data_IF_986941717844
#
_entry.id   IF_986941717844
#
_cell.length_a   1.000
_cell.length_b   1.000
_cell.length_c   1.000
_cell.angle_alpha   90.00
_cell.angle_beta   90.00
_cell.angle_gamma   90.00
#
_symmetry.space_group_name_H-M   'P 1'
#
loop_
_entity.id
_entity.type
_entity.pdbx_description
1 polymer ?
#
# COMPACT_ATOMS: atom_id res chain seq x y z
N UNK A 1 16.00 -11.34 -19.10
CA UNK A 1 15.67 -11.64 -20.35
C UNK A 1 15.02 -13.32 -20.75
N UNK A 2 16.16 -13.99 -20.42
CA UNK A 2 15.62 -15.33 -20.24
C UNK A 2 14.61 -15.71 -19.71
N UNK A 3 14.09 -15.96 -18.84
CA UNK A 3 12.36 -15.67 -18.07
C UNK A 3 11.58 -15.54 -18.82
N UNK A 4 11.39 -13.93 -18.76
CA UNK A 4 10.48 -13.31 -19.74
C UNK A 4 9.93 -14.20 -20.90
N UNK A 5 11.07 -14.98 -21.69
CA UNK A 5 11.16 -15.59 -23.33
C UNK A 5 10.58 -16.85 -22.66
N UNK A 6 11.24 -17.18 -21.64
CA UNK A 6 10.09 -19.25 -21.42
C UNK A 6 8.83 -18.92 -20.87
N UNK A 7 8.31 -17.34 -20.42
CA UNK A 7 6.71 -17.14 -19.37
C UNK A 7 6.25 -17.10 -20.69
N UNK A 8 6.47 -16.30 -21.98
CA UNK A 8 6.08 -16.16 -23.20
C UNK A 8 5.81 -17.15 -24.16
N UNK A 9 6.83 -18.16 -24.30
CA UNK A 9 6.87 -19.29 -24.79
C UNK A 9 5.90 -20.16 -24.17
N UNK A 10 5.54 -20.52 -22.91
CA UNK A 10 4.80 -21.13 -22.60
C UNK A 10 3.60 -20.98 -22.34
N UNK A 11 3.04 -19.72 -22.73
CA UNK A 11 1.39 -19.05 -22.40
C UNK A 11 1.04 -19.34 -21.27
N UNK A 12 2.40 -18.77 -20.02
CA UNK A 12 1.59 -18.81 -18.66
C UNK A 12 1.47 -17.64 -18.44
N UNK A 13 -0.23 -17.33 -18.61
CA UNK A 13 -0.44 -15.82 -18.36
C UNK A 13 -0.35 -15.18 -16.65
N UNK A 14 -0.06 -16.46 -15.99
CA UNK A 14 0.02 -15.89 -14.50
C UNK A 14 0.80 -14.94 -14.07
N UNK A 15 1.97 -15.52 -14.72
CA UNK A 15 3.38 -14.84 -14.24
C UNK A 15 4.06 -13.66 -15.46
N UNK A 16 3.14 -13.28 -16.34
CA UNK A 16 2.95 -11.94 -17.42
C UNK A 16 2.51 -10.98 -16.21
N UNK A 17 2.02 -11.02 -15.52
CA UNK A 17 1.61 -9.34 -14.73
C UNK A 17 3.01 -9.14 -13.81
N UNK A 18 3.74 -10.13 -13.15
CA UNK A 18 5.14 -10.20 -12.17
C UNK A 18 5.91 -9.37 -13.36
N UNK A 19 6.22 -9.85 -14.55
CA UNK A 19 7.30 -9.22 -15.55
C UNK A 19 7.08 -8.39 -16.10
N UNK A 20 5.59 -7.77 -15.91
CA UNK A 20 5.25 -6.13 -16.49
C UNK A 20 5.61 -5.33 -15.06
N UNK A 21 5.47 -5.79 -13.53
CA UNK A 21 5.68 -4.98 -12.57
C UNK A 21 7.09 -5.07 -12.58
N UNK A 22 7.90 -6.04 -12.74
CA UNK A 22 9.22 -6.14 -12.47
C UNK A 22 10.51 -4.83 -13.45
N UNK A 23 9.50 -4.84 -15.10
CA UNK A 23 9.98 -3.97 -15.99
C UNK A 23 9.67 -2.79 -15.14
N UNK A 24 8.60 -2.37 -15.11
CA UNK A 24 8.21 -1.24 -14.66
C UNK A 24 8.84 -0.37 -13.42
N UNK A 25 9.34 -1.50 -12.79
CA UNK A 25 9.94 -1.10 -11.34
C UNK A 25 11.32 -0.55 -11.60
N UNK A 26 12.21 -1.65 -12.73
CA UNK A 26 13.39 -1.62 -13.27
C UNK A 26 13.58 -0.10 -13.85
N UNK A 27 12.31 0.17 -14.92
CA UNK A 27 12.30 1.34 -15.64
C UNK A 27 12.29 2.67 -14.97
N UNK A 28 11.88 2.79 -13.55
CA UNK A 28 11.38 3.57 -12.62
C UNK A 28 12.95 3.67 -11.99
N UNK A 29 13.13 2.97 -11.37
CA UNK A 29 14.60 2.93 -11.01
C UNK A 29 15.91 3.16 -12.20
N UNK A 30 15.87 3.38 -13.02
CA UNK A 30 16.98 3.88 -14.02
C UNK A 30 16.46 5.01 -14.04
N UNK A 31 15.08 5.54 -14.72
CA UNK A 31 14.90 6.83 -14.37
C UNK A 31 14.92 7.77 -13.04
N UNK A 32 14.63 6.96 -11.92
CA UNK A 32 15.43 7.40 -11.04
C UNK A 32 16.91 8.06 -10.75
N UNK A 33 17.52 7.03 -11.45
CA UNK A 33 19.05 7.09 -11.13
C UNK A 33 19.70 8.38 -12.09
N UNK A 34 19.04 8.53 -13.27
CA UNK A 34 19.03 9.44 -14.25
C UNK A 34 18.82 11.05 -13.73
N UNK A 35 17.69 10.96 -13.15
CA UNK A 35 16.73 12.19 -12.75
C UNK A 35 16.42 12.03 -11.39
N UNK A 36 16.63 12.41 -9.88
CA UNK A 36 16.23 12.01 -9.15
C UNK A 36 15.20 13.36 -8.99
N UNK A 37 13.81 12.98 -8.83
CA UNK A 37 12.99 13.69 -8.35
C UNK A 37 11.77 12.66 -7.54
N UNK A 38 11.45 13.56 -6.97
CA UNK A 38 10.01 12.97 -5.44
C UNK A 38 9.23 12.56 -6.40
N UNK A 39 8.84 12.83 -7.46
CA UNK A 39 7.32 11.80 -8.62
C UNK A 39 7.87 10.77 -8.86
N UNK A 40 8.91 10.38 -9.30
CA UNK A 40 9.27 9.45 -9.69
C UNK A 40 9.54 8.12 -8.65
N UNK A 41 9.99 8.50 -7.14
CA UNK A 41 9.76 7.93 -6.38
C UNK A 41 8.48 7.78 -5.71
N UNK A 42 7.58 8.39 -5.81
CA UNK A 42 5.78 8.25 -6.07
C UNK A 42 5.58 7.26 -6.65
N UNK A 43 5.97 7.32 -7.96
CA UNK A 43 5.65 5.84 -9.27
C UNK A 43 6.22 5.04 -8.88
N UNK A 44 7.12 4.68 -7.98
CA UNK A 44 7.79 3.42 -7.70
C UNK A 44 6.90 3.15 -6.50
N UNK A 45 6.62 4.27 -5.62
CA UNK A 45 5.63 3.28 -4.34
C UNK A 45 4.04 3.06 -5.12
N UNK A 46 3.89 3.58 -6.04
CA UNK A 46 2.38 2.84 -7.01
C UNK A 46 2.73 1.57 -7.82
N UNK A 47 3.85 1.28 -8.60
CA UNK A 47 3.67 0.13 -8.69
C UNK A 47 4.49 -1.10 -8.07
N UNK A 48 5.00 -0.46 -6.61
CA UNK A 48 5.02 -1.84 -5.48
C UNK A 48 4.06 -1.69 -5.05
N UNK A 49 2.69 -1.05 -5.22
CA UNK A 49 1.45 -1.47 -4.32
C UNK A 49 0.89 -2.19 -4.78
N UNK A 50 0.64 -2.28 -6.79
CA UNK A 50 0.15 -2.99 -7.59
C UNK A 50 1.45 -4.20 -7.28
N UNK A 51 2.25 -4.90 -7.00
CA UNK A 51 2.78 -5.40 -7.03
C UNK A 51 2.56 -6.45 -5.87
N UNK A 52 2.36 -6.05 -4.57
CA UNK A 52 2.33 -6.28 -3.72
C UNK A 52 0.73 -6.60 -3.51
N UNK A 53 -0.31 -6.18 -4.60
CA UNK A 53 -1.63 -6.15 -4.25
C UNK A 53 -1.67 -7.68 -5.33
N UNK A 54 -0.91 -7.72 -6.58
CA UNK A 54 -1.00 -8.98 -7.04
C UNK A 54 -0.78 -10.50 -5.85
N UNK A 55 0.35 -10.26 -5.44
CA UNK A 55 0.75 -11.42 -4.37
C UNK A 55 0.06 -11.35 -2.91
N UNK A 56 -0.76 -10.40 -2.55
CA UNK A 56 -2.02 -10.38 -2.22
C UNK A 56 -3.40 -11.08 -2.52
N UNK A 57 -3.44 -10.95 -3.65
CA UNK A 57 -4.44 -11.65 -4.52
C UNK A 57 -4.12 -13.19 -4.37
N UNK A 58 -3.15 -13.79 -4.93
CA UNK A 58 -2.49 -15.20 -4.64
C UNK A 58 -3.04 -15.94 -3.52
N UNK A 59 -2.35 -15.08 -2.42
CA UNK A 59 -2.09 -15.63 -0.48
C UNK A 59 -3.11 -15.41 -0.59
N UNK A 60 -4.21 -14.46 -0.68
CA UNK A 60 -5.66 -14.73 -0.13
C UNK A 60 -6.38 -15.51 0.28
N UNK A 61 -6.44 -16.83 -0.69
CA UNK A 61 -7.51 -18.22 -1.01
C UNK A 61 -6.27 -18.92 0.19
N UNK A 62 -5.16 -18.98 -0.05
CA UNK A 62 -4.47 -19.92 1.08
C UNK A 62 -4.69 -19.52 2.20
N UNK A 63 -4.92 -18.65 2.86
CA UNK A 63 -4.57 -18.18 4.25
C UNK A 63 -6.04 -18.22 4.58
N UNK A 64 -7.05 -17.65 3.85
CA UNK A 64 -8.41 -18.19 4.25
C UNK A 64 -9.04 -19.37 4.22
N UNK A 65 -8.42 -20.41 3.45
CA UNK A 65 -8.26 -21.99 3.53
C UNK A 65 -8.08 -22.25 4.77
N UNK A 66 -6.61 -21.75 5.43
CA UNK A 66 -5.78 -21.93 6.39
C UNK A 66 -6.61 -21.76 7.70
N UNK A 67 -7.00 -20.33 8.01
CA UNK A 67 -7.99 -20.32 8.66
C UNK A 67 -9.17 -20.74 8.95
N UNK A 68 -10.03 -21.28 8.33
CA UNK A 68 -11.05 -22.04 8.37
C UNK A 68 -10.58 -23.64 8.97
N UNK A 69 -9.71 -24.00 8.49
CA UNK A 69 -8.93 -25.35 8.71
C UNK A 69 -8.46 -25.75 10.00
N UNK A 70 -7.79 -24.45 10.65
CA UNK A 70 -7.48 -24.02 11.84
C UNK A 70 -8.41 -23.76 13.06
N UNK A 71 -10.03 -23.42 12.53
CA UNK A 71 -11.17 -23.04 13.89
C UNK A 71 -11.90 -24.28 13.41
N UNK A 72 -11.61 -25.36 12.88
CA UNK A 72 -12.21 -26.74 12.77
C UNK A 72 -13.19 -27.13 11.41
N UNK A 73 -13.38 -25.54 10.88
CA UNK A 73 -14.21 -26.03 9.66
C UNK A 73 -13.69 -25.85 8.19
N UNK A 74 -13.12 -27.23 8.58
CA UNK A 74 -12.03 -28.13 7.35
C UNK A 74 -13.43 -28.53 5.91
N UNK A 75 -14.51 -28.83 6.17
CA UNK A 75 -15.38 -28.87 5.02
C UNK A 75 -15.93 -27.40 4.39
N UNK A 76 -15.66 -26.34 5.07
CA UNK A 76 -15.81 -24.82 4.53
C UNK A 76 -14.40 -24.65 3.33
N UNK A 77 -14.81 -24.19 2.20
CA UNK A 77 -13.89 -23.51 1.73
C UNK A 77 -13.96 -21.74 1.18
N UNK A 78 -12.75 -21.51 1.70
CA UNK A 78 -12.68 -19.64 1.37
C UNK A 78 -12.83 -19.62 -0.33
N UNK A 79 -13.38 -18.19 -0.86
CA UNK A 79 -13.57 -18.49 -2.04
C UNK A 79 -13.51 -16.94 -2.53
N UNK A 80 -12.27 -16.33 -2.61
CA UNK A 80 -12.36 -14.80 -2.67
C UNK A 80 -13.33 -14.47 -4.15
N UNK A 81 -14.47 -13.27 -4.24
CA UNK A 81 -14.96 -13.26 -5.43
C UNK A 81 -13.83 -12.69 -6.33
N UNK A 82 -14.28 -13.28 -7.48
CA UNK A 82 -12.94 -12.94 -8.71
C UNK A 82 -13.37 -11.54 -9.31
N UNK A 83 -14.42 -11.00 -9.33
CA UNK A 83 -14.82 -9.88 -9.60
C UNK A 83 -14.68 -8.50 -8.72
N UNK A 84 -14.69 -9.05 -7.24
CA UNK A 84 -13.40 -7.41 -6.65
C UNK A 84 -12.25 -7.67 -6.54
N UNK A 85 -11.59 -8.86 -6.72
CA UNK A 85 -10.42 -8.75 -7.08
C UNK A 85 -9.88 -8.40 -8.68
N UNK A 86 -10.99 -8.51 -9.27
CA UNK A 86 -9.99 -8.13 -10.94
C UNK A 86 -10.89 -6.45 -11.14
N UNK A 87 -11.63 -6.29 -10.41
CA UNK A 87 -11.85 -4.29 -10.46
C UNK A 87 -11.00 -3.95 -9.12
N UNK A 88 -10.73 -4.11 -8.48
CA UNK A 88 -9.77 -3.78 -7.33
C UNK A 88 -8.32 -3.51 -8.30
N UNK A 89 -7.95 -4.98 -8.79
CA UNK A 89 -6.84 -4.37 -9.59
C UNK A 89 -6.72 -3.65 -10.35
N UNK A 90 -7.65 -3.39 -11.05
CA UNK A 90 -7.77 -2.47 -12.51
C UNK A 90 -8.18 -1.13 -12.42
N UNK A 91 -8.66 -0.65 -11.37
CA UNK A 91 -9.00 0.58 -10.57
C UNK A 91 -7.41 0.79 -10.03
N UNK A 92 -6.59 0.54 -9.13
CA UNK A 92 -5.51 0.38 -8.84
C UNK A 92 -4.47 0.92 -9.94
N UNK A 93 -4.70 0.02 -11.14
CA UNK A 93 -3.57 0.18 -12.31
C UNK A 93 -4.12 1.41 -12.89
N UNK A 94 -5.05 1.56 -13.36
CA UNK A 94 -5.75 2.58 -14.00
C UNK A 94 -5.64 4.25 -13.26
N UNK A 95 -5.36 4.17 -12.00
CA UNK A 95 -4.82 5.07 -10.90
C UNK A 95 -3.69 5.32 -11.21
N UNK A 96 -2.52 4.31 -11.28
CA UNK A 96 -0.92 4.01 -11.08
C UNK A 96 -0.79 4.98 -12.99
N UNK A 97 -1.92 4.60 -13.40
CA UNK A 97 -1.21 4.70 -15.30
C UNK A 97 -1.59 6.39 -15.36
N UNK A 98 -2.81 6.94 -14.92
CA UNK A 98 -3.36 8.28 -15.04
C UNK A 98 -2.36 9.30 -14.37
N UNK A 99 -1.75 9.15 -12.94
CA UNK A 99 -1.20 9.11 -12.13
C UNK A 99 0.26 9.48 -13.01
N UNK A 100 0.87 8.39 -13.63
CA UNK A 100 2.29 8.17 -14.46
C UNK A 100 2.08 9.39 -15.60
N UNK A 101 1.16 9.45 -16.33
CA UNK A 101 0.70 10.43 -17.52
C UNK A 101 0.35 11.70 -16.96
N UNK A 102 0.74 12.30 -15.93
CA UNK A 102 0.76 13.45 -15.14
C UNK A 102 -0.98 14.43 -15.26
N UNK A 103 -1.45 13.31 -15.52
CA UNK A 103 -3.72 14.29 -15.49
C UNK A 103 -3.33 14.86 -14.35
N UNK A 104 -4.61 16.23 -14.36
CA UNK A 104 -5.14 16.59 -13.96
C UNK A 104 -5.39 15.87 -12.28
N UNK A 105 -5.07 16.69 -11.29
CA UNK A 105 -4.79 16.31 -10.10
C UNK A 105 -6.44 15.65 -9.21
N UNK A 106 -7.35 16.52 -9.94
CA UNK A 106 -8.65 15.83 -9.45
C UNK A 106 -9.30 15.08 -9.88
N UNK A 107 -8.73 14.45 -11.22
CA UNK A 107 -8.73 12.41 -11.96
C UNK A 107 -8.50 12.11 -11.41
N UNK A 108 -7.18 12.01 -10.43
CA UNK A 108 -6.33 11.16 -9.86
C UNK A 108 -6.84 10.81 -9.03
N UNK A 109 -7.77 12.51 -7.81
CA UNK A 109 -8.04 11.86 -7.03
C UNK A 109 -9.63 11.39 -6.98
N UNK A 110 -10.23 11.06 -7.83
CA UNK A 110 -10.82 10.31 -7.91
C UNK A 110 -11.22 8.75 -8.31
N UNK A 111 -9.77 8.96 -8.85
CA UNK A 111 -9.86 6.97 -9.25
C UNK A 111 -9.24 6.55 -7.53
N UNK A 112 -7.96 7.35 -6.69
CA UNK A 112 -7.57 7.10 -5.85
C UNK A 112 -8.90 6.96 -4.58
N UNK A 113 -10.15 7.67 -4.85
CA UNK A 113 -11.65 7.26 -4.19
C UNK A 113 -11.81 5.78 -4.33
N UNK A 114 -11.92 6.13 -5.92
CA UNK A 114 -12.26 4.52 -6.43
C UNK A 114 -11.43 3.62 -5.83
N UNK A 115 -10.34 3.21 -6.00
CA UNK A 115 -9.13 2.53 -5.67
C UNK A 115 -9.42 2.16 -4.14
N UNK A 116 -9.87 3.12 -3.42
CA UNK A 116 -9.99 2.81 -1.74
C UNK A 116 -11.41 2.42 -1.90
N UNK A 117 -12.47 2.84 -2.36
CA UNK A 117 -13.78 1.78 -2.34
C UNK A 117 -13.59 0.64 -3.13
N UNK A 118 -12.98 -0.12 -3.57
CA UNK A 118 -12.60 -1.15 -4.50
C UNK A 118 -12.18 -1.73 -3.11
N UNK A 119 -10.92 -1.58 -2.52
CA UNK A 119 -10.08 -2.01 -1.95
C UNK A 119 -11.20 -2.71 -0.23
N UNK A 120 -12.18 -1.37 0.00
CA UNK A 120 -13.12 -1.66 1.20
C UNK A 120 -14.17 -2.47 0.77
N UNK A 121 -14.54 -2.65 -0.46
CA UNK A 121 -15.41 -3.82 -1.04
C UNK A 121 -14.73 -5.46 -0.69
N UNK A 122 -13.30 -5.34 -0.76
CA UNK A 122 -13.29 -6.74 -0.48
C UNK A 122 -12.58 -6.53 1.10
N UNK A 123 -12.43 -5.99 1.48
CA UNK A 123 -12.46 -6.24 2.85
C UNK A 123 -13.69 -6.55 3.51
N UNK A 124 -14.75 -6.51 2.78
CA UNK A 124 -15.50 -7.75 3.24
C UNK A 124 -15.69 -9.00 3.42
N UNK A 125 -15.37 -9.27 2.17
CA UNK A 125 -14.78 -10.66 2.42
C UNK A 125 -14.10 -11.77 3.52
N UNK A 126 -13.27 -10.35 4.06
CA UNK A 126 -13.14 -11.41 5.26
C UNK A 126 -13.54 -10.65 6.54
N UNK A 127 -14.06 -10.12 6.19
CA UNK A 127 -15.16 -9.66 8.24
C UNK A 127 -16.18 -10.48 8.44
N UNK A 128 -15.93 -11.77 8.61
CA UNK A 128 -16.11 -12.98 9.02
C UNK A 128 -15.36 -13.07 10.56
N UNK A 129 -15.69 -13.79 11.83
CA UNK A 129 -15.38 -13.73 12.61
C UNK A 129 -14.43 -14.71 12.84
N UNK A 130 -15.07 -16.05 11.78
CA UNK A 130 -14.06 -17.14 12.23
C UNK A 130 -13.00 -16.53 10.94
N UNK A 131 -12.80 -16.26 10.52
CA UNK A 131 -11.34 -16.33 9.63
C UNK A 131 -10.55 -14.80 10.58
N UNK A 132 -11.49 -13.77 11.48
CA UNK A 132 -10.50 -12.93 12.00
C UNK A 132 -10.06 -13.47 13.61
N UNK A 133 -10.61 -14.97 13.53
CA UNK A 133 -9.60 -15.41 14.79
C UNK A 133 -8.04 -15.88 14.68
N UNK A 134 -8.05 -15.92 13.39
CA UNK A 134 -6.51 -16.39 12.88
C UNK A 134 -6.06 -15.08 13.00
N UNK A 135 -4.18 -15.14 13.36
CA UNK A 135 -3.64 -13.41 13.80
C UNK A 135 -3.17 -13.32 12.58
N UNK A 136 -2.61 -14.05 11.61
CA UNK A 136 -2.52 -14.32 10.29
C UNK A 136 -3.54 -13.41 9.10
N UNK A 137 -4.82 -13.44 9.62
CA UNK A 137 -5.83 -13.34 8.57
C UNK A 137 -6.30 -11.25 9.22
N UNK A 138 -6.02 -11.35 10.82
CA UNK A 138 -6.04 -10.24 11.65
C UNK A 138 -4.99 -9.26 10.84
N UNK A 139 -3.69 -9.55 10.78
CA UNK A 139 -2.73 -9.11 10.23
C UNK A 139 -2.75 -8.40 8.77
N UNK A 140 -3.55 -9.97 7.57
CA UNK A 140 -3.78 -9.51 6.27
C UNK A 140 -4.95 -8.64 6.27
N UNK A 141 -5.93 -8.33 7.43
CA UNK A 141 -7.21 -7.16 7.34
C UNK A 141 -6.80 -5.97 7.61
N UNK A 142 -6.06 -6.00 9.18
CA UNK A 142 -5.34 -4.28 9.51
C UNK A 142 -4.38 -3.87 7.89
N UNK A 143 -3.75 -4.75 7.40
CA UNK A 143 -2.73 -4.00 6.02
C UNK A 143 -3.76 -3.65 5.20
N UNK A 144 -4.76 -4.61 4.83
CA UNK A 144 -5.56 -3.94 4.11
C UNK A 144 -6.69 -2.90 4.22
N UNK A 145 -7.09 -2.48 5.43
CA UNK A 145 -7.75 -1.23 6.24
C UNK A 145 -6.84 -0.37 5.57
N UNK A 146 -5.05 -0.15 6.53
CA UNK A 146 -4.41 0.93 6.21
C UNK A 146 -4.24 1.13 4.34
N UNK A 147 -4.87 0.08 3.61
CA UNK A 147 -4.61 0.75 2.57
C UNK A 147 -5.69 1.38 2.00
N UNK A 148 -6.90 0.79 2.26
CA UNK A 148 -8.33 1.87 1.89
C UNK A 148 -7.85 2.86 3.09
N UNK A 149 -7.81 3.55 3.87
CA UNK A 149 -7.23 4.48 4.38
C UNK A 149 -6.26 5.54 4.10
N UNK A 150 -5.15 4.86 3.27
CA UNK A 150 -4.35 6.16 2.95
C UNK A 150 -4.91 6.09 1.42
N UNK A 151 -5.39 5.62 0.67
CA UNK A 151 -5.88 5.48 -0.87
C UNK A 151 -7.05 6.87 -0.45
N UNK A 152 -8.12 6.49 0.49
CA UNK A 152 -8.96 7.91 0.99
C UNK A 152 -8.60 8.93 1.22
N UNK A 153 -7.43 9.21 1.97
CA UNK A 153 -6.40 10.58 2.28
C UNK A 153 -5.98 10.89 1.22
N UNK A 154 -5.47 9.81 0.29
CA UNK A 154 -4.72 10.60 -1.00
C UNK A 154 -6.08 11.11 -1.79
N UNK A 155 -6.91 10.57 -2.37
CA UNK A 155 -8.05 11.11 -3.36
C UNK A 155 -8.51 12.73 -2.35
N UNK A 156 -8.86 12.66 -1.23
CA UNK A 156 -9.01 13.60 -0.31
C UNK A 156 -8.12 14.85 -0.40
N UNK A 157 -6.52 14.64 -0.35
CA UNK A 157 -5.90 15.37 -0.87
C UNK A 157 -5.58 16.29 -2.40
N UNK A 158 -5.92 15.19 -3.41
CA UNK A 158 -5.83 15.39 -4.87
C UNK A 158 -7.05 16.31 -4.86
N UNK A 159 -7.92 15.89 -4.22
CA UNK A 159 -9.79 17.09 -4.44
C UNK A 159 -9.91 18.56 -3.40
N UNK A 160 -8.63 18.58 -3.26
CA UNK A 160 -8.88 20.38 -2.65
C UNK A 160 -7.76 20.47 -1.07
N UNK A 161 -7.65 19.13 -0.53
CA UNK A 161 -6.84 19.45 0.85
C UNK A 161 -5.76 18.98 0.88
N UNK A 162 -4.74 19.31 0.47
CA UNK A 162 -3.23 19.21 -0.06
C UNK A 162 -2.23 18.61 1.07
N UNK A 163 -2.49 19.58 2.26
CA UNK A 163 -2.28 18.90 3.86
C UNK A 163 -2.23 17.29 3.58
N UNK A 164 -3.18 16.40 3.17
CA UNK A 164 -3.28 15.05 3.65
C UNK A 164 -2.34 14.28 2.58
N UNK A 165 -2.17 14.79 1.92
CA UNK A 165 -0.60 14.46 0.69
C UNK A 165 0.51 13.90 1.27
N UNK A 166 1.20 13.91 1.83
CA UNK A 166 2.17 13.53 2.77
C UNK A 166 1.73 12.37 3.63
N UNK A 167 0.93 12.55 4.70
CA UNK A 167 0.28 11.50 5.19
C UNK A 167 -0.59 10.39 4.41
N UNK A 168 -0.80 10.48 3.70
CA UNK A 168 -1.62 9.82 2.55
C UNK A 168 -0.09 8.97 1.88
N UNK A 169 0.87 9.17 1.66
CA UNK A 169 1.73 9.02 0.95
C UNK A 169 2.72 8.22 1.91
N UNK A 170 3.02 8.22 3.55
CA UNK A 170 3.30 7.60 4.25
C UNK A 170 2.63 6.40 4.66
N UNK A 171 1.29 6.77 4.86
CA UNK A 171 0.34 5.44 5.63
C UNK A 171 0.60 4.40 4.34
N UNK A 172 0.11 4.91 3.00
CA UNK A 172 0.39 3.69 2.28
C UNK A 172 2.02 3.01 1.72
N UNK A 173 3.06 3.58 1.91
CA UNK A 173 4.31 3.20 1.44
C UNK A 173 4.66 2.04 2.89
N UNK A 174 4.36 2.47 4.27
CA UNK A 174 4.62 2.00 5.30
C UNK A 174 3.75 1.46 5.89
N UNK A 175 2.78 1.23 6.45
CA UNK A 175 1.62 1.05 7.01
C UNK A 175 1.20 -0.29 6.08
N UNK A 176 0.92 0.14 4.47
CA UNK A 176 0.02 -0.68 3.79
C UNK A 176 1.03 -1.56 2.67
N UNK A 177 2.34 -1.12 1.97
CA UNK A 177 3.19 -1.43 1.38
C UNK A 177 4.11 -2.64 2.33
N UNK A 178 5.02 -1.63 3.06
CA UNK A 178 5.84 -2.66 4.15
C UNK A 178 5.39 -3.71 4.83
N UNK A 179 4.03 -2.99 5.58
CA UNK A 179 3.63 -4.13 6.35
C UNK A 179 3.07 -5.62 5.58
N UNK A 180 2.34 -5.36 4.13
CA UNK A 180 2.30 -6.19 3.41
C UNK A 180 3.01 -7.54 3.01
N UNK A 181 3.90 -6.62 2.57
CA UNK A 181 5.28 -7.42 2.47
C UNK A 181 6.10 -8.21 3.22
N UNK A 182 6.15 -7.83 4.46
CA UNK A 182 6.14 -8.29 5.51
C UNK A 182 5.29 -9.70 5.83
N UNK A 183 3.59 -9.22 6.12
CA UNK A 183 2.71 -10.77 5.90
C UNK A 183 3.21 -11.16 4.84
N UNK A 184 3.30 -11.01 3.56
CA UNK A 184 3.44 -12.36 2.68
C UNK A 184 4.86 -13.07 3.14
N UNK A 185 5.70 -12.15 2.92
CA UNK A 185 7.20 -13.02 3.29
C UNK A 185 6.94 -14.03 4.65
N UNK A 186 6.61 -13.67 5.57
CA UNK A 186 5.91 -15.02 6.73
C UNK A 186 5.51 -15.51 6.30
N UNK A 187 4.28 -15.31 5.45
CA UNK A 187 3.10 -16.59 4.82
C UNK A 187 4.09 -17.16 3.79
N UNK A 188 4.84 -17.20 3.10
CA UNK A 188 5.52 -17.83 1.95
C UNK A 188 6.53 -18.32 2.48
N UNK A 189 7.48 -18.07 3.58
CA UNK A 189 8.56 -18.14 4.16
C UNK A 189 8.33 -19.88 5.00
N UNK A 190 7.00 -19.81 5.88
CA UNK A 190 6.49 -20.97 6.17
C UNK A 190 6.10 -21.75 5.58
N UNK A 191 5.45 -22.02 4.63
CA UNK A 191 5.20 -22.54 3.67
C UNK A 191 6.26 -23.53 2.80
N UNK A 192 6.76 -22.48 2.20
CA UNK A 192 8.26 -23.26 1.69
C UNK A 192 9.19 -24.19 2.56
N UNK A 193 8.98 -24.09 3.64
CA UNK A 193 9.71 -24.68 5.10
C UNK A 193 8.80 -25.76 5.44
N UNK A 194 7.24 -25.93 4.54
CA UNK A 194 6.99 -26.76 4.96
C UNK A 194 6.50 -26.55 6.74
N UNK A 195 6.62 -25.49 7.23
CA UNK A 195 6.26 -25.31 8.45
C UNK A 195 4.37 -25.05 8.83
N UNK A 196 4.03 -25.41 9.84
CA UNK A 196 2.39 -24.84 10.10
C UNK A 196 2.60 -23.24 10.08
N UNK A 197 1.27 -22.71 9.46
CA UNK A 197 1.22 -21.06 9.24
C UNK A 197 0.63 -20.62 10.82
N UNK A 198 1.78 -20.30 11.48
CA UNK A 198 1.91 -19.32 12.59
C UNK A 198 2.93 -18.05 12.75
N UNK A 199 1.92 -17.11 13.12
CA UNK A 199 2.58 -15.69 13.74
C UNK A 199 2.80 -16.03 14.89
N UNK A 200 4.10 -15.72 14.92
CA UNK A 200 4.99 -16.03 16.24
C UNK A 200 5.11 -14.42 16.55
N UNK A 201 5.10 -14.65 18.10
CA UNK A 201 4.87 -13.06 18.82
C UNK A 201 5.75 -11.98 18.76
N UNK A 202 7.22 -11.92 17.88
CA UNK A 202 7.71 -11.33 16.98
C UNK A 202 7.83 -10.64 15.84
N UNK A 203 6.53 -11.63 15.15
CA UNK A 203 6.27 -11.25 13.99
C UNK A 203 5.33 -10.40 14.33
N UNK A 204 4.15 -10.55 15.13
CA UNK A 204 2.78 -9.74 15.65
C UNK A 204 3.45 -8.34 16.04
N UNK A 205 5.00 -8.13 16.92
CA UNK A 205 5.49 -7.29 17.42
C UNK A 205 5.50 -6.13 16.16
N UNK A 206 6.83 -6.89 15.57
CA UNK A 206 7.12 -6.20 14.06
C UNK A 206 6.32 -5.02 13.38
N UNK A 207 4.91 -6.62 12.93
CA UNK A 207 3.77 -5.77 12.04
C UNK A 207 2.80 -4.55 13.06
N UNK A 208 3.23 -4.58 13.87
CA UNK A 208 2.18 -3.72 15.00
C UNK A 208 3.39 -2.17 15.10
N UNK A 209 4.36 -2.52 15.03
CA UNK A 209 5.28 -1.46 15.18
C UNK A 209 5.55 -1.08 14.05
N UNK A 210 5.50 -1.60 12.29
CA UNK A 210 5.31 -1.04 11.47
C UNK A 210 4.05 -0.45 11.13
N UNK A 211 2.59 -0.50 11.78
CA UNK A 211 1.71 -0.03 11.38
C UNK A 211 1.20 1.00 12.44
N UNK A 212 2.17 1.05 13.46
CA UNK A 212 2.14 2.36 14.28
C UNK A 212 3.11 3.59 13.85
N UNK A 213 4.06 2.90 13.60
CA UNK A 213 4.97 3.73 12.65
C UNK A 213 4.48 4.77 11.41
N UNK A 214 3.60 3.64 10.61
CA UNK A 214 2.94 4.81 9.56
C UNK A 214 1.76 5.39 10.02
N UNK A 215 1.54 4.76 10.99
CA UNK A 215 0.16 5.93 11.66
C UNK A 215 0.84 7.12 12.17
N UNK A 216 1.77 7.12 13.04
CA UNK A 216 2.49 7.89 13.90
C UNK A 216 3.44 9.17 12.80
N UNK A 217 3.74 8.85 11.75
CA UNK A 217 4.36 9.69 10.81
C UNK A 217 3.27 10.15 10.17
N UNK A 218 1.94 9.50 9.56
CA UNK A 218 0.84 10.48 9.32
C UNK A 218 0.04 11.17 10.03
N UNK A 219 0.31 11.59 11.35
CA UNK A 219 -0.11 12.26 12.52
C UNK A 219 0.99 13.06 12.58
N UNK A 220 2.45 12.65 12.80
CA UNK A 220 3.45 13.61 12.63
C UNK A 220 3.77 14.51 11.75
N UNK A 221 3.19 14.07 10.46
CA UNK A 221 3.61 15.10 9.41
C UNK A 221 3.01 16.86 9.30
N UNK A 222 1.61 16.81 9.93
CA UNK A 222 1.25 17.94 10.20
C UNK A 222 1.28 18.62 11.56
N UNK A 223 1.81 18.03 12.42
CA UNK A 223 2.32 19.13 13.71
C UNK A 223 4.01 19.45 13.28
N UNK A 224 4.63 18.76 12.21
CA UNK A 224 5.79 19.25 11.56
C UNK A 224 5.72 20.43 10.71
N UNK A 225 4.76 20.40 10.00
CA UNK A 225 4.33 21.35 9.37
C UNK A 225 3.56 22.73 10.00
N UNK A 226 3.13 22.86 11.19
CA UNK A 226 2.73 23.67 12.18
C UNK A 226 3.92 24.47 13.13
N UNK A 227 4.87 23.19 13.28
CA UNK A 227 5.86 24.02 13.89
C UNK A 227 6.56 24.60 12.62
N UNK A 228 7.16 24.29 11.64
CA UNK A 228 7.47 25.22 10.94
C UNK A 228 6.99 26.45 10.07
N UNK A 229 6.05 26.51 10.06
CA UNK A 229 4.78 27.40 9.66
C UNK A 229 5.65 28.38 10.75
N UNK A 230 5.15 28.10 12.08
CA UNK A 230 5.34 28.52 13.61
C UNK A 230 6.57 29.65 13.24
N UNK A 231 7.67 29.04 13.52
CA UNK A 231 9.30 29.07 13.29
C UNK A 231 9.19 30.15 12.00
N UNK A 232 8.48 29.94 10.96
CA UNK A 232 9.24 30.99 9.42
C UNK A 232 8.28 32.20 10.43
N UNK A 233 6.88 31.73 10.39
CA UNK A 233 6.50 33.49 11.56
C UNK A 233 7.19 33.85 12.54
N UNK A 234 7.94 33.29 13.41
CA UNK A 234 8.30 34.15 14.36
C UNK A 234 10.01 34.67 13.24
N UNK A 235 10.80 33.82 12.62
CA UNK A 235 11.78 34.73 11.81
C UNK A 235 11.69 36.26 11.14
N UNK A 236 10.01 35.48 10.45
CA UNK A 236 9.76 37.03 9.63
C UNK A 236 9.42 38.17 11.14
N UNK A 237 9.29 37.66 12.09
CA UNK A 237 8.97 38.60 13.05
C UNK A 237 9.79 39.42 13.28
N UNK A 238 11.13 38.62 13.34
CA UNK A 238 12.50 38.70 13.94
C UNK A 238 13.22 39.78 12.85
N UNK A 239 12.80 39.84 11.65
CA UNK A 239 13.61 40.63 10.52
C UNK A 239 12.96 42.49 10.31
N UNK A 240 11.53 41.87 10.59
CA UNK A 240 11.06 43.35 10.43
C UNK A 240 11.14 44.36 11.54
N UNK A 241 11.30 43.49 13.11
CA UNK A 241 12.24 44.28 14.08
C UNK A 241 13.65 44.89 14.04
N UNK A 242 14.37 43.66 13.37
CA UNK A 242 15.46 44.54 12.91
C UNK A 242 15.74 45.93 12.09
N UNK A 243 14.66 45.74 11.37
CA UNK A 243 14.67 47.08 10.13
C UNK A 243 14.36 48.40 10.54
N UNK A 244 13.21 48.34 11.58
CA UNK A 244 12.95 49.26 12.09
C UNK A 244 13.87 49.87 13.34
N UNK A 245 14.77 49.46 13.68
CA UNK A 245 15.63 49.90 14.56
C UNK A 245 17.07 50.70 14.15
N UNK A 246 16.85 51.11 12.97
CA UNK A 246 18.42 51.80 11.94
C UNK A 246 17.85 53.02 11.04
N UNK A 247 17.08 53.57 11.71
CA UNK A 247 16.77 55.51 10.97
C UNK A 247 16.23 55.74 12.54
#
# INVERSE_FOLDING_TARGET
AYTALRVIRNRNSRLISFILVLTLLTTCAVAYSLRPTGDILHRMVDVMLIAVALVNFRVGRAIGNQALEDGGHSTLTFLPNPYTKNISALILGLYAAVAACGAAEPIQGWLALATAAAFAARLQEWHSLMLLRAPYVRAHYAVSLALVAGYTLLGVAQLGLPAFFSPARHLLAISAMLAMVLVIMSIAGMRHSGLNLRFYPDTRLALALILIGGISRCLGADLALEIYDYIESQNLSCHLYFDDTIY
#
